data_IF_588494431013
#
_entry.id   IF_588494431013
#
_cell.length_a   1.000
_cell.length_b   1.000
_cell.length_c   1.000
_cell.angle_alpha   90.00
_cell.angle_beta   90.00
_cell.angle_gamma   90.00
#
_symmetry.space_group_name_H-M   'P 1'
#
loop_
_entity.id
_entity.type
_entity.pdbx_description
1 polymer ?
#
# COMPACT_ATOMS: atom_id res chain seq x y z
N UNK A 1 -22.79 -21.35 7.67
CA UNK A 1 -22.38 -20.72 6.74
C UNK A 1 -20.93 -20.81 7.02
N UNK A 2 -20.74 -20.29 5.91
CA UNK A 2 -19.06 -20.41 5.54
C UNK A 2 -18.18 -19.00 4.78
N UNK A 3 -17.30 -18.01 5.88
CA UNK A 3 -17.48 -16.42 5.98
C UNK A 3 -15.22 -16.95 6.07
N UNK A 4 -14.48 -16.29 4.89
CA UNK A 4 -13.39 -16.31 5.00
C UNK A 4 -13.25 -15.01 4.60
N UNK A 5 -11.90 -14.88 5.21
CA UNK A 5 -11.42 -13.00 5.24
C UNK A 5 -9.92 -13.42 5.03
N UNK A 6 -9.32 -12.51 4.00
CA UNK A 6 -8.29 -12.80 3.60
C UNK A 6 -7.52 -11.08 3.76
N UNK A 7 -6.09 -11.23 4.18
CA UNK A 7 -5.43 -9.92 3.96
C UNK A 7 -5.28 -9.44 2.76
N UNK A 8 -4.85 -8.20 2.46
CA UNK A 8 -4.46 -7.75 0.95
C UNK A 8 -2.75 -7.96 0.78
N UNK A 9 -2.04 -7.18 1.97
CA UNK A 9 -0.54 -7.15 1.16
C UNK A 9 -0.31 -8.86 1.69
N UNK A 10 1.12 -8.93 0.74
CA UNK A 10 1.88 -10.91 0.90
C UNK A 10 0.75 -11.99 0.80
N UNK A 11 -0.85 -11.61 0.91
CA UNK A 11 -1.76 -12.49 0.76
C UNK A 11 -2.43 -13.07 0.03
N UNK A 12 -3.06 -11.29 -0.89
CA UNK A 12 -3.55 -11.50 -2.34
C UNK A 12 -3.04 -10.79 -3.17
N UNK A 13 -1.83 -10.21 -2.96
CA UNK A 13 -1.07 -9.29 -4.10
C UNK A 13 0.61 -9.64 -3.49
N UNK A 14 1.22 -9.86 -4.27
CA UNK A 14 2.87 -9.71 -3.63
C UNK A 14 3.07 -8.44 -3.93
N UNK A 15 3.07 -7.57 -2.82
CA UNK A 15 3.48 -5.88 -2.63
C UNK A 15 3.20 -5.74 -0.91
N UNK A 16 3.49 -4.51 -0.89
CA UNK A 16 3.43 -3.54 0.30
C UNK A 16 2.62 -2.20 -0.49
N UNK A 17 1.24 -2.55 -0.15
CA UNK A 17 0.65 -1.26 -0.62
C UNK A 17 0.54 0.15 -0.08
N UNK A 18 0.41 0.41 0.95
CA UNK A 18 0.75 1.31 1.90
C UNK A 18 2.13 2.30 1.45
N UNK A 19 3.26 1.02 1.53
CA UNK A 19 4.60 1.41 0.48
C UNK A 19 4.46 2.47 -1.42
N UNK A 20 3.83 1.50 -1.75
CA UNK A 20 3.86 1.79 -2.97
C UNK A 20 2.63 3.04 -3.12
N UNK A 21 1.65 3.28 -2.35
CA UNK A 21 1.05 4.40 -2.04
C UNK A 21 1.75 5.42 -1.89
N UNK A 22 2.78 5.68 -0.65
CA UNK A 22 3.26 6.69 -0.17
C UNK A 22 4.45 6.87 -1.28
N UNK A 23 5.02 5.95 -2.04
CA UNK A 23 6.18 6.72 -3.12
C UNK A 23 5.23 7.20 -4.52
N UNK A 24 4.14 6.90 -4.75
CA UNK A 24 3.58 7.38 -5.90
C UNK A 24 2.76 8.86 -5.49
N UNK A 25 2.17 9.12 -4.06
CA UNK A 25 2.69 10.52 -3.57
C UNK A 25 4.10 11.45 -4.12
N UNK A 26 4.64 10.97 -3.68
CA UNK A 26 6.36 11.68 -3.46
C UNK A 26 6.53 11.65 -5.00
N UNK A 27 6.12 10.78 -5.90
CA UNK A 27 6.23 11.15 -7.28
C UNK A 27 5.41 11.76 -7.76
N UNK A 28 4.11 12.40 -7.11
CA UNK A 28 3.59 13.34 -7.93
C UNK A 28 3.40 14.42 -7.09
N UNK A 29 4.89 14.70 -6.69
CA UNK A 29 4.63 16.41 -5.32
C UNK A 29 3.93 16.38 -4.67
N UNK A 30 3.49 15.67 -4.10
CA UNK A 30 1.67 15.94 -3.64
C UNK A 30 1.68 15.97 -1.52
N UNK A 31 3.37 15.28 -1.62
CA UNK A 31 3.60 14.95 -0.09
C UNK A 31 5.38 15.30 -0.49
N UNK A 32 6.34 15.35 0.73
CA UNK A 32 7.56 15.81 0.96
C UNK A 32 7.93 14.16 1.42
N UNK A 33 9.29 14.18 0.70
CA UNK A 33 10.20 12.70 0.99
C UNK A 33 10.42 12.34 1.75
N UNK A 34 11.08 13.57 2.55
CA UNK A 34 11.68 13.30 3.89
C UNK A 34 11.23 13.72 5.13
N UNK A 35 9.66 13.62 4.43
CA UNK A 35 8.75 13.55 5.87
C UNK A 35 7.71 12.44 5.96
N UNK A 36 7.86 11.54 4.91
CA UNK A 36 7.14 10.46 4.69
C UNK A 36 8.04 9.46 4.20
#
# INVERSE_FOLDING_TARGET
>A
MTLALFDLDHTLINGDSDHAWGNFLVKKELVNSEEY
#
